data_IF_992385091198
#
_entry.id   IF_992385091198
#
_cell.length_a   1.000
_cell.length_b   1.000
_cell.length_c   1.000
_cell.angle_alpha   90.00
_cell.angle_beta   90.00
_cell.angle_gamma   90.00
#
_symmetry.space_group_name_H-M   'P 1'
#
loop_
_entity.id
_entity.type
_entity.pdbx_description
1 polymer ?
#
# COMPACT_ATOMS: atom_id res chain seq x y z
N UNK A 1 -10.56 -9.64 13.91
CA UNK A 1 -11.33 -9.01 13.25
C UNK A 1 -10.65 -8.36 12.44
N UNK A 2 -9.60 -8.10 11.59
CA UNK A 2 -8.60 -7.91 10.17
C UNK A 2 -8.73 -9.48 9.67
N UNK A 3 -8.35 -10.47 10.40
CA UNK A 3 -7.72 -11.24 9.49
C UNK A 3 -9.51 -12.14 8.83
N UNK A 4 -10.63 -11.86 9.39
CA UNK A 4 -12.14 -12.13 8.67
C UNK A 4 -12.48 -11.42 7.73
N UNK A 5 -11.52 -9.64 7.79
CA UNK A 5 -11.63 -9.09 6.51
C UNK A 5 -11.23 -9.04 5.48
N UNK A 6 -11.65 -9.27 4.60
CA UNK A 6 -10.61 -9.53 2.99
C UNK A 6 -10.45 -8.36 2.31
N UNK A 7 -11.24 -7.28 2.57
CA UNK A 7 -11.08 -5.69 2.14
C UNK A 7 -9.98 -5.23 3.08
N UNK A 8 -9.25 -4.14 2.20
CA UNK A 8 -8.82 -2.86 3.18
C UNK A 8 -9.75 -2.11 3.89
N UNK A 9 -9.38 -1.73 5.32
CA UNK A 9 -10.59 -0.94 6.09
C UNK A 9 -9.72 0.24 6.53
N UNK A 10 -10.71 1.64 6.46
CA UNK A 10 -10.16 2.64 6.79
C UNK A 10 -10.00 2.69 8.17
N UNK A 11 -8.74 3.26 8.75
CA UNK A 11 -8.50 2.95 10.59
C UNK A 11 -9.30 3.84 11.29
N UNK A 12 -10.31 4.69 10.81
CA UNK A 12 -11.49 5.35 11.51
C UNK A 12 -12.62 3.95 12.09
N UNK A 13 -12.70 2.91 11.13
CA UNK A 13 -13.70 1.93 11.14
C UNK A 13 -12.78 0.52 11.34
N UNK A 14 -11.66 0.65 11.51
CA UNK A 14 -10.95 -0.10 12.33
C UNK A 14 -11.11 0.07 13.77
N UNK A 15 -11.12 1.48 14.61
CA UNK A 15 -11.39 2.04 15.96
C UNK A 15 -12.53 2.23 15.99
N UNK A 16 -13.71 2.09 15.31
CA UNK A 16 -15.31 1.80 15.50
C UNK A 16 -15.47 0.26 16.20
N UNK A 17 -14.78 -0.30 15.12
CA UNK A 17 -15.09 -2.45 15.55
C UNK A 17 -14.53 -2.39 16.15
N UNK A 18 -13.35 -1.88 16.94
CA UNK A 18 -12.39 -1.88 18.12
C UNK A 18 -13.40 -1.87 19.27
N UNK A 19 -14.01 -0.37 19.33
CA UNK A 19 -14.48 0.03 20.18
C UNK A 19 -16.63 -0.95 20.58
N UNK A 20 -16.77 -0.83 19.22
CA UNK A 20 -17.85 -2.08 19.49
C UNK A 20 -17.40 -3.08 19.75
N UNK A 21 -16.27 -3.78 19.84
CA UNK A 21 -16.55 -5.41 20.35
C UNK A 21 -15.51 -5.02 22.10
N UNK A 22 -15.56 -3.95 22.84
CA UNK A 22 -16.01 -3.95 23.96
C UNK A 22 -15.14 -4.62 24.89
N UNK A 23 -13.68 -5.22 24.58
CA UNK A 23 -12.84 -5.59 25.23
C UNK A 23 -12.20 -5.18 26.11
N UNK A 24 -12.17 -3.24 26.59
CA UNK A 24 -11.91 -2.74 27.28
C UNK A 24 -12.78 -1.55 27.69
N UNK A 25 -12.96 -0.88 28.88
CA UNK A 25 -13.19 0.24 28.87
C UNK A 25 -13.12 1.52 28.58
N UNK A 26 -11.53 1.26 27.78
CA UNK A 26 -10.45 2.93 27.59
C UNK A 26 -11.19 3.20 26.46
N UNK A 27 -11.21 4.47 26.58
CA UNK A 27 -11.20 4.98 24.83
C UNK A 27 -10.15 5.16 23.91
N UNK A 28 -10.37 4.43 23.13
CA UNK A 28 -9.87 4.19 21.90
C UNK A 28 -9.80 4.92 21.24
N UNK A 29 -8.90 5.93 20.77
CA UNK A 29 -9.00 6.91 20.00
C UNK A 29 -8.35 6.64 18.51
N UNK A 30 -8.85 6.86 17.23
CA UNK A 30 -8.72 7.06 16.06
C UNK A 30 -7.41 7.05 15.61
N UNK A 31 -6.31 8.00 16.26
CA UNK A 31 -5.01 8.24 16.15
C UNK A 31 -4.49 7.33 16.58
N UNK A 32 -4.24 6.19 18.30
CA UNK A 32 -4.08 5.42 18.94
C UNK A 32 -3.88 4.65 17.87
N UNK A 33 -5.01 3.97 17.39
CA UNK A 33 -5.11 3.24 16.36
C UNK A 33 -4.47 3.26 15.05
N UNK A 34 -4.61 4.49 14.42
CA UNK A 34 -3.37 4.51 13.43
C UNK A 34 -1.84 4.44 13.18
N UNK A 35 -1.29 5.53 15.08
CA UNK A 35 -0.04 4.94 15.16
C UNK A 35 0.11 3.66 15.36
N UNK A 36 -0.74 2.06 16.22
CA UNK A 36 -0.51 1.29 16.81
C UNK A 36 -0.34 0.41 14.80
N UNK A 37 -1.25 0.69 14.31
CA UNK A 37 -1.58 0.30 12.98
C UNK A 37 -0.01 0.36 11.58
N UNK A 38 0.83 1.98 12.00
CA UNK A 38 1.99 1.99 11.43
C UNK A 38 3.09 1.33 12.22
N UNK A 39 3.15 0.92 13.74
CA UNK A 39 4.06 0.64 14.56
C UNK A 39 4.39 -0.75 14.04
N UNK A 40 3.33 -1.73 14.16
CA UNK A 40 3.56 -3.16 13.35
C UNK A 40 3.56 -3.77 12.01
N UNK A 41 4.28 -4.73 11.84
CA UNK A 41 4.91 -5.41 10.10
C UNK A 41 4.06 -5.92 9.86
N UNK A 42 2.97 -6.53 10.60
CA UNK A 42 1.74 -7.62 9.89
C UNK A 42 0.95 -6.05 9.34
N UNK A 43 0.86 -4.74 9.36
CA UNK A 43 -0.49 -3.91 8.73
C UNK A 43 0.60 -3.65 7.83
N UNK A 44 -0.47 -3.05 6.73
CA UNK A 44 0.20 -2.42 5.29
C UNK A 44 -0.80 -1.53 4.78
N UNK A 45 -0.27 -0.40 4.39
CA UNK A 45 -0.79 0.88 4.37
C UNK A 45 -1.23 0.67 2.84
N UNK A 46 -2.38 0.29 2.37
CA UNK A 46 -2.18 0.24 0.98
C UNK A 46 -2.83 1.64 -0.19
N UNK A 47 -3.59 2.56 0.86
CA UNK A 47 -4.36 3.67 0.45
C UNK A 47 -4.20 4.53 1.19
N UNK A 48 -5.05 6.24 1.17
CA UNK A 48 -5.30 7.07 2.41
C UNK A 48 -6.22 6.52 3.19
N UNK A 49 -5.10 5.83 4.51
CA UNK A 49 -6.00 5.48 5.65
C UNK A 49 -6.33 4.41 5.93
N UNK A 50 -6.19 3.77 4.69
CA UNK A 50 -6.90 2.40 4.51
C UNK A 50 -5.84 1.25 4.44
N UNK A 51 -5.61 0.12 5.25
CA UNK A 51 -4.50 -0.61 6.26
C UNK A 51 -5.37 -2.02 5.88
N UNK A 52 -4.46 -3.13 5.52
CA UNK A 52 -4.76 -4.24 5.25
C UNK A 52 -4.02 -5.03 6.26
N UNK A 53 -3.72 -6.83 6.33
CA UNK A 53 -2.67 -7.56 6.47
C UNK A 53 -1.60 -8.08 5.70
N UNK A 54 -0.62 -7.85 5.73
CA UNK A 54 0.82 -8.33 4.99
C UNK A 54 1.13 -10.26 4.55
N UNK A 55 -0.20 -10.60 5.08
CA UNK A 55 0.04 -12.27 5.39
C UNK A 55 -1.28 -11.69 3.89
N UNK A 56 -2.20 -10.98 3.63
CA UNK A 56 -2.96 -11.27 1.85
C UNK A 56 -1.75 -10.58 0.83
N UNK A 57 -0.79 -10.86 1.20
CA UNK A 57 0.42 -10.72 0.36
C UNK A 57 0.76 -9.15 -0.44
N UNK A 58 0.19 -8.32 -0.04
CA UNK A 58 0.42 -6.62 -0.03
C UNK A 58 1.79 -6.50 0.67
N UNK A 59 2.47 -5.80 -0.03
CA UNK A 59 3.78 -5.16 -0.13
C UNK A 59 3.72 -4.03 0.50
N UNK A 60 4.78 -3.58 1.90
CA UNK A 60 4.72 -2.02 2.24
C UNK A 60 5.89 -1.12 1.44
N UNK A 61 5.46 -0.17 1.34
CA UNK A 61 6.26 1.17 0.73
C UNK A 61 5.20 2.04 0.07
N UNK A 62 5.71 2.74 -0.77
CA UNK A 62 5.39 3.88 -1.29
C UNK A 62 4.94 3.23 -3.49
N UNK A 63 3.98 3.79 -4.10
CA UNK A 63 3.82 3.60 -4.84
C UNK A 63 4.93 3.50 -6.34
N UNK A 64 6.31 4.35 -5.79
CA UNK A 64 7.53 4.36 -6.51
C UNK A 64 8.10 2.83 -5.96
N UNK A 65 8.10 2.24 -4.71
CA UNK A 65 8.64 1.15 -4.39
C UNK A 65 8.31 0.18 -5.09
N UNK A 66 6.82 0.16 -5.10
CA UNK A 66 6.04 -1.36 -5.78
C UNK A 66 6.11 -0.84 -7.09
N UNK A 67 6.30 -0.12 -8.00
CA UNK A 67 7.06 -0.03 -9.63
C UNK A 67 8.18 -1.17 -9.52
N UNK A 68 9.09 0.37 -8.41
CA UNK A 68 10.63 -0.86 -8.49
C UNK A 68 10.38 -2.02 -8.44
N UNK A 69 9.72 -2.62 -7.49
CA UNK A 69 9.56 -4.20 -7.36
C UNK A 69 9.29 -5.20 -8.38
N UNK A 70 8.31 -4.37 -9.63
CA UNK A 70 7.79 -5.34 -10.14
C UNK A 70 8.60 -5.01 -11.55
N UNK A 71 9.29 -3.70 -11.69
CA UNK A 71 10.38 -3.80 -13.14
C UNK A 71 11.46 -4.91 -12.23
N UNK A 72 11.78 -5.19 -11.15
CA UNK A 72 12.68 -6.06 -11.06
C UNK A 72 12.35 -7.68 -11.14
N UNK A 73 11.03 -7.78 -10.78
CA UNK A 73 10.84 -9.02 -10.91
C UNK A 73 10.35 -9.35 -12.36
N UNK A 74 10.08 -8.79 -13.45
CA UNK A 74 9.38 -8.97 -14.54
C UNK A 74 9.60 -7.80 -15.52
N UNK A 75 11.08 -8.48 -16.29
CA UNK A 75 10.84 -7.53 -17.38
C UNK A 75 10.91 -8.11 -18.55
N UNK A 76 10.92 -7.22 -19.91
CA UNK A 76 10.45 -6.54 -19.86
C UNK A 76 8.55 -5.94 -19.60
N UNK A 77 7.84 -5.63 -19.47
CA UNK A 77 6.55 -5.11 -18.87
C UNK A 77 5.99 -3.94 -19.63
N UNK A 78 5.02 -3.73 -19.88
CA UNK A 78 4.17 -2.31 -20.37
C UNK A 78 4.20 -1.65 -19.90
N UNK A 79 3.60 -0.45 -20.24
CA UNK A 79 2.97 0.64 -18.92
C UNK A 79 2.10 0.46 -18.32
N UNK A 80 0.52 -0.46 -19.25
CA UNK A 80 -0.55 -1.00 -18.68
C UNK A 80 -0.22 -2.10 -17.45
N UNK A 81 0.76 -2.68 -18.00
CA UNK A 81 0.97 -3.83 -16.74
C UNK A 81 1.37 -3.67 -15.53
N UNK A 82 2.34 -2.03 -15.30
CA UNK A 82 2.77 -1.77 -14.21
C UNK A 82 1.68 -0.82 -13.59
N UNK A 83 0.81 -0.53 -14.15
CA UNK A 83 -0.39 0.08 -13.92
C UNK A 83 -1.05 -0.85 -12.66
N UNK A 84 -1.33 -1.80 -13.61
CA UNK A 84 -2.30 -3.07 -13.31
C UNK A 84 -1.61 -3.87 -11.83
N UNK A 85 -0.36 -3.81 -12.10
CA UNK A 85 0.32 -4.59 -11.41
C UNK A 85 0.28 -3.55 -9.50
N UNK A 86 0.56 -2.17 -9.79
CA UNK A 86 0.56 -1.04 -8.94
C UNK A 86 -1.11 -1.23 -7.89
N UNK A 87 -1.88 -1.61 -9.19
CA UNK A 87 -3.60 -1.11 -8.90
C UNK A 87 -3.84 -2.46 -7.75
N UNK A 88 -3.41 -4.12 -8.08
CA UNK A 88 -3.60 -5.05 -7.34
C UNK A 88 -2.95 -4.70 -5.81
N UNK A 89 -1.79 -3.33 -5.74
CA UNK A 89 -1.29 -3.52 -4.47
C UNK A 89 -1.37 -2.10 -4.01
N UNK A 90 -1.74 -1.34 -4.88
CA UNK A 90 -2.45 0.01 -3.93
C UNK A 90 -3.37 0.23 -4.16
N UNK A 91 -4.80 1.13 -3.75
CA UNK A 91 -5.96 1.98 -3.40
C UNK A 91 -5.61 3.23 -3.93
N UNK A 92 -4.71 3.24 -5.32
CA UNK A 92 -4.47 4.75 -5.81
C UNK A 92 -5.43 4.95 -6.91
N UNK A 93 -5.87 6.45 -7.99
CA UNK A 93 -6.07 6.56 -9.21
C UNK A 93 -4.66 6.69 -9.89
N UNK A 94 -5.17 5.78 -11.28
CA UNK A 94 -4.02 6.09 -12.01
C UNK A 94 -3.38 7.33 -12.89
N UNK A 95 -4.39 8.33 -12.39
CA UNK A 95 -3.36 9.23 -12.60
C UNK A 95 -2.01 9.32 -11.05
N UNK A 96 -2.76 8.89 -10.29
CA UNK A 96 -1.12 9.01 -9.10
C UNK A 96 -0.41 8.19 -9.74
N UNK A 97 -0.30 6.79 -10.46
CA UNK A 97 0.22 6.19 -11.11
C UNK A 97 0.95 6.84 -12.41
N UNK A 98 0.59 7.22 -13.07
CA UNK A 98 0.80 7.58 -14.10
C UNK A 98 1.73 8.81 -13.89
N UNK A 99 1.48 10.00 -13.27
CA UNK A 99 2.61 11.22 -12.30
C UNK A 99 3.93 10.32 -11.96
N UNK A 100 3.99 9.03 -10.71
CA UNK A 100 4.76 8.21 -10.62
C UNK A 100 5.78 7.87 -11.66
N UNK A 101 5.12 6.91 -12.66
CA UNK A 101 5.73 6.52 -13.71
C UNK A 101 6.61 7.46 -14.53
N UNK A 102 6.07 8.81 -14.33
CA UNK A 102 6.99 10.40 -15.61
C UNK A 102 8.05 9.98 -14.60
N UNK A 103 7.72 10.51 -13.10
CA UNK A 103 9.14 11.15 -12.59
C UNK A 103 10.52 9.62 -12.26
N UNK A 104 9.97 8.23 -11.83
CA UNK A 104 10.70 7.35 -12.66
C UNK A 104 10.88 7.27 -13.92
N UNK A 105 10.56 7.88 -15.00
CA UNK A 105 10.61 7.75 -16.35
C UNK A 105 12.03 8.34 -16.58
N UNK A 106 12.63 9.32 -15.41
CA UNK A 106 13.59 9.93 -15.58
C UNK A 106 14.81 9.10 -14.61
N UNK A 107 14.34 8.34 -13.84
CA UNK A 107 15.24 7.04 -13.10
C UNK A 107 16.03 6.13 -14.03
N UNK A 108 14.68 5.49 -14.53
CA UNK A 108 15.15 3.96 -15.73
C UNK A 108 15.83 4.71 -17.07
N UNK A 109 15.44 5.96 -17.69
CA UNK A 109 16.41 6.30 -18.71
C UNK A 109 18.04 6.71 -18.19
N UNK A 110 17.96 7.13 -17.65
CA UNK A 110 19.43 6.98 -16.74
C UNK A 110 20.17 5.59 -16.36
N UNK A 111 19.48 4.90 -15.90
CA UNK A 111 19.49 3.78 -15.72
C UNK A 111 20.55 2.45 -17.18
N UNK A 112 19.47 2.70 -18.01
CA UNK A 112 19.89 1.96 -19.32
C UNK A 112 21.15 2.87 -19.67
N UNK A 113 21.49 4.24 -19.66
CA UNK A 113 22.97 4.98 -20.04
C UNK A 113 23.73 4.45 -19.27
N UNK A 114 23.99 3.48 -18.12
CA UNK A 114 24.87 3.11 -17.35
C UNK A 114 25.21 2.02 -17.69
N UNK A 115 24.93 1.29 -18.27
CA UNK A 115 24.65 -0.22 -18.88
C UNK A 115 25.75 -0.44 -20.51
N UNK A 116 26.23 0.86 -20.92
CA UNK A 116 26.43 1.07 -22.02
C UNK A 116 27.79 1.39 -22.06
#
# INVERSE_FOLDING_TARGET
MLKKEKNPLHFVEIANKISEAGFDKKVVTTQAVHNELIRYDQFVLVGRGLYTLKEFGYTKGTVADIIEILLKKKSPMTKQDIVDGVLAQRHVKKGTISLNLQKTSQFWMKAKKRSN
#
